data_IF_438624855920
#
_entry.id   IF_438624855920
#
_cell.length_a   1.000
_cell.length_b   1.000
_cell.length_c   1.000
_cell.angle_alpha   90.00
_cell.angle_beta   90.00
_cell.angle_gamma   90.00
#
_symmetry.space_group_name_H-M   'P 1'
#
loop_
_entity.id
_entity.type
_entity.pdbx_description
1 polymer ?
#
# COMPACT_ATOMS: atom_id res chain seq x y z
N UNK A 1 17.98 2.93 5.79
CA UNK A 1 17.93 1.81 6.74
C UNK A 1 16.52 1.44 6.06
N UNK A 2 15.30 2.24 7.11
CA UNK A 2 14.12 1.22 6.70
C UNK A 2 13.54 1.88 5.43
N UNK A 3 13.92 3.34 4.68
CA UNK A 3 13.24 3.18 3.20
C UNK A 3 13.40 1.82 2.60
N UNK A 4 14.82 1.73 2.84
CA UNK A 4 15.09 -0.06 1.76
C UNK A 4 14.34 -0.88 2.16
N UNK A 5 13.96 -1.23 3.59
CA UNK A 5 13.19 -2.08 3.80
C UNK A 5 11.78 -2.34 3.43
N UNK A 6 11.30 -0.99 2.99
CA UNK A 6 9.78 -0.96 2.56
C UNK A 6 9.93 -1.11 1.19
N UNK A 7 10.96 -0.72 0.70
CA UNK A 7 11.30 -0.69 -1.00
C UNK A 7 10.87 -2.49 -1.49
N UNK A 8 12.39 -2.73 -0.74
CA UNK A 8 12.38 -4.45 -0.51
C UNK A 8 10.71 -5.25 -0.50
N UNK A 9 10.38 -4.63 0.94
CA UNK A 9 9.01 -5.14 0.73
C UNK A 9 7.89 -5.30 -0.61
N UNK A 10 7.82 -3.96 -0.55
CA UNK A 10 6.99 -4.22 -1.63
C UNK A 10 7.23 -4.75 -2.73
N UNK A 11 8.89 -4.92 -3.13
CA UNK A 11 9.28 -5.38 -4.79
C UNK A 11 8.97 -6.85 -4.26
N UNK A 12 8.79 -7.86 -2.88
CA UNK A 12 8.85 -8.88 -2.69
C UNK A 12 6.76 -9.14 -2.83
N UNK A 13 6.29 -8.31 -2.48
CA UNK A 13 4.68 -8.41 -2.80
C UNK A 13 4.36 -8.10 -4.04
N UNK A 14 4.60 -7.72 -4.69
CA UNK A 14 4.53 -7.48 -6.41
C UNK A 14 5.03 -8.32 -6.72
N UNK A 15 6.13 -9.23 -6.77
CA UNK A 15 7.10 -10.30 -7.39
C UNK A 15 5.65 -11.78 -6.50
N UNK A 16 5.42 -11.28 -5.57
CA UNK A 16 4.50 -12.43 -5.06
C UNK A 16 3.03 -12.45 -5.70
N UNK A 17 2.40 -11.47 -5.84
CA UNK A 17 1.22 -11.04 -6.72
C UNK A 17 1.62 -11.76 -8.37
N UNK A 18 2.31 -11.38 -9.14
CA UNK A 18 2.76 -11.91 -10.28
C UNK A 18 2.89 -13.39 -10.39
N UNK A 19 3.29 -14.19 -9.35
CA UNK A 19 3.16 -15.87 -8.87
C UNK A 19 2.04 -16.09 -8.73
N UNK A 20 1.16 -15.77 -7.99
CA UNK A 20 0.01 -16.22 -7.44
C UNK A 20 -1.11 -16.16 -8.58
N UNK A 21 -0.88 -15.35 -9.50
CA UNK A 21 -2.08 -15.08 -10.59
C UNK A 21 -0.98 -15.43 -12.00
N UNK A 22 -0.10 -16.02 -11.28
CA UNK A 22 0.23 -16.93 -12.90
C UNK A 22 -0.15 -18.44 -12.83
N UNK A 23 0.25 -18.93 -11.12
CA UNK A 23 0.02 -19.75 -10.74
C UNK A 23 -1.60 -20.17 -11.49
N UNK A 24 -2.31 -19.11 -10.96
CA UNK A 24 -3.55 -19.51 -10.96
C UNK A 24 -4.48 -19.42 -12.37
N UNK A 25 -3.44 -18.86 -13.34
CA UNK A 25 -3.48 -18.79 -14.73
C UNK A 25 -3.62 -19.66 -15.26
N UNK A 26 -2.59 -20.68 -14.71
CA UNK A 26 -2.09 -22.23 -15.25
C UNK A 26 -3.19 -23.54 -14.57
N UNK A 27 -4.13 -22.68 -14.39
CA UNK A 27 -5.02 -24.10 -13.96
C UNK A 27 -5.98 -24.13 -15.26
N UNK A 28 -6.59 -25.70 -15.35
CA UNK A 28 -7.50 -25.74 -16.88
C UNK A 28 -8.91 -24.58 -16.39
N UNK A 29 -9.46 -24.28 -17.01
CA UNK A 29 -10.77 -23.88 -17.86
C UNK A 29 -10.51 -22.15 -16.95
N UNK A 30 -8.96 -21.90 -16.18
CA UNK A 30 -8.90 -20.71 -15.31
C UNK A 30 -9.67 -19.62 -16.16
N UNK A 31 -10.13 -18.33 -15.60
CA UNK A 31 -10.77 -17.25 -16.31
C UNK A 31 -9.58 -16.08 -16.49
N UNK A 32 -9.46 -16.27 -18.26
CA UNK A 32 -8.86 -15.26 -18.68
C UNK A 32 -8.26 -14.03 -17.91
N UNK A 33 -8.69 -13.46 -17.23
CA UNK A 33 -8.58 -12.25 -16.15
C UNK A 33 -7.49 -12.28 -15.29
N UNK A 34 -7.61 -13.77 -14.75
CA UNK A 34 -6.05 -14.20 -14.28
C UNK A 34 -4.63 -13.75 -15.11
N UNK A 35 -4.41 -14.09 -16.22
CA UNK A 35 -3.54 -13.59 -16.93
C UNK A 35 -2.91 -11.87 -17.39
N UNK A 36 -4.47 -11.34 -16.94
CA UNK A 36 -4.31 -10.00 -17.11
C UNK A 36 -3.42 -9.22 -15.55
N UNK A 37 -4.45 -9.80 -14.65
CA UNK A 37 -3.68 -9.86 -13.15
C UNK A 37 -2.18 -10.40 -12.99
N UNK A 38 -1.58 -11.18 -13.54
CA UNK A 38 -0.45 -11.86 -13.84
C UNK A 38 0.69 -10.66 -14.05
N UNK A 39 0.18 -9.49 -15.00
CA UNK A 39 0.92 -8.59 -15.56
C UNK A 39 0.75 -6.99 -15.39
N UNK A 40 -0.21 -7.21 -14.61
CA UNK A 40 -0.53 -5.90 -14.33
C UNK A 40 0.42 -4.93 -13.21
N UNK A 41 1.11 -6.09 -12.25
CA UNK A 41 2.10 -5.31 -11.16
C UNK A 41 3.50 -4.49 -12.27
N UNK A 42 3.99 -5.28 -12.98
CA UNK A 42 4.64 -5.38 -14.29
C UNK A 42 4.16 -3.87 -15.08
N UNK A 43 2.93 -3.90 -15.55
CA UNK A 43 2.51 -2.43 -16.42
C UNK A 43 2.81 -1.61 -15.29
N UNK A 44 2.12 -1.46 -13.68
CA UNK A 44 2.09 -0.07 -12.98
C UNK A 44 3.56 0.26 -13.19
N UNK A 45 4.74 -0.36 -13.18
CA UNK A 45 5.91 0.00 -12.70
C UNK A 45 6.70 0.40 -14.09
N UNK A 46 5.84 -0.27 -15.11
CA UNK A 46 6.99 0.00 -16.44
C UNK A 46 6.03 1.17 -17.15
N UNK A 47 4.58 0.99 -17.08
CA UNK A 47 3.94 2.24 -17.84
C UNK A 47 3.81 3.53 -16.99
N UNK A 48 4.23 5.02 -17.44
CA UNK A 48 4.50 5.89 -16.73
C UNK A 48 3.33 6.93 -16.33
N UNK A 49 2.00 6.07 -17.25
CA UNK A 49 0.71 7.11 -16.71
C UNK A 49 -0.06 5.95 -15.98
N UNK A 50 0.28 4.53 -15.99
CA UNK A 50 -0.85 3.84 -15.20
C UNK A 50 0.32 4.19 -13.97
N UNK A 51 0.88 4.00 -13.84
CA UNK A 51 1.61 4.10 -12.28
C UNK A 51 1.63 5.82 -11.54
N UNK A 52 1.51 6.77 -12.41
CA UNK A 52 1.04 7.90 -12.20
C UNK A 52 -0.14 7.93 -11.40
N UNK A 53 -1.46 7.26 -12.38
CA UNK A 53 -2.55 7.12 -12.03
C UNK A 53 -2.87 6.23 -10.36
N UNK A 54 -1.80 5.13 -10.25
CA UNK A 54 -2.29 4.39 -9.32
C UNK A 54 -1.40 5.07 -8.17
N UNK A 55 -0.27 6.13 -8.29
CA UNK A 55 -0.16 6.77 -7.24
C UNK A 55 -1.08 7.75 -6.85
N UNK A 56 -1.62 8.36 -7.55
CA UNK A 56 -2.55 9.50 -7.23
C UNK A 56 -3.89 9.09 -6.55
N UNK A 57 -4.49 8.05 -7.20
CA UNK A 57 -5.49 6.67 -6.62
C UNK A 57 -5.24 6.45 -5.07
N UNK A 58 -3.90 6.21 -5.04
CA UNK A 58 -3.40 5.78 -3.70
C UNK A 58 -3.21 7.14 -2.47
N UNK A 59 -3.00 8.17 -2.83
CA UNK A 59 -2.80 9.54 -2.21
C UNK A 59 -4.62 9.97 -2.10
N UNK A 60 -5.27 9.84 -2.96
CA UNK A 60 -6.88 10.38 -2.27
C UNK A 60 -7.79 9.07 -1.44
N UNK A 61 -7.53 7.42 -1.81
CA UNK A 61 -7.91 7.02 -0.87
C UNK A 61 -6.99 6.72 0.70
N UNK A 62 -5.74 7.03 0.43
CA UNK A 62 -5.12 7.59 2.06
C UNK A 62 -5.41 8.31 2.65
N UNK A 63 -5.65 9.93 1.69
CA UNK A 63 -5.80 11.20 1.94
C UNK A 63 -6.40 11.12 3.25
N UNK A 64 -7.65 10.91 3.62
CA UNK A 64 -8.72 10.73 4.25
C UNK A 64 -8.01 9.89 5.53
N UNK A 65 -7.69 9.07 5.51
CA UNK A 65 -6.95 8.04 6.43
C UNK A 65 -5.97 8.84 7.83
N UNK A 66 -4.73 9.65 6.87
CA UNK A 66 -3.64 10.41 7.09
C UNK A 66 -4.52 11.63 7.81
N UNK A 67 -5.88 12.00 6.99
CA UNK A 67 -6.41 13.40 7.70
C UNK A 67 -6.80 13.39 9.31
N UNK A 68 -7.33 11.93 9.11
CA UNK A 68 -7.69 12.02 10.19
C UNK A 68 -7.06 11.32 11.58
N UNK A 69 -6.01 10.91 11.08
CA UNK A 69 -5.15 10.89 12.26
C UNK A 69 -4.29 11.88 12.50
N UNK A 70 -3.75 12.64 11.67
CA UNK A 70 -3.39 14.42 12.23
C UNK A 70 -4.22 14.93 12.92
N UNK A 71 -5.55 15.06 12.81
CA UNK A 71 -6.63 15.38 13.35
C UNK A 71 -6.77 15.11 14.84
N UNK A 72 -6.45 13.39 15.21
CA UNK A 72 -6.40 12.99 16.14
C UNK A 72 -5.50 13.01 17.10
N UNK A 73 -4.63 13.30 16.17
CA UNK A 73 -2.93 13.93 16.96
C UNK A 73 -3.23 15.09 17.25
N UNK A 74 -3.70 15.92 16.85
CA UNK A 74 -3.75 17.43 17.03
C UNK A 74 -4.70 17.73 18.19
N UNK A 75 -5.53 16.96 18.05
CA UNK A 75 -6.70 16.94 19.22
C UNK A 75 -6.40 16.62 20.30
N UNK A 76 -5.42 15.78 20.47
CA UNK A 76 -4.71 14.71 21.97
C UNK A 76 -3.22 16.04 22.34
N UNK A 77 -3.36 17.20 21.57
CA UNK A 77 -1.93 17.47 21.52
C UNK A 77 -2.79 19.23 22.52
N UNK A 78 -3.89 19.66 22.41
CA UNK A 78 -4.63 20.28 23.19
C UNK A 78 -5.08 20.09 24.68
N UNK A 79 -4.78 18.42 25.00
CA UNK A 79 -5.11 17.98 26.18
C UNK A 79 -4.17 17.26 26.93
N UNK A 80 -2.97 16.69 26.59
CA UNK A 80 -1.88 16.66 27.68
C UNK A 80 -0.42 15.56 26.66
N UNK A 81 0.45 16.02 26.47
CA UNK A 81 1.34 15.03 26.26
C UNK A 81 1.72 13.97 26.83
N UNK A 82 0.84 13.26 27.24
CA UNK A 82 1.37 11.62 27.83
C UNK A 82 0.40 10.81 27.13
N UNK A 83 -0.62 11.79 26.41
CA UNK A 83 -1.69 10.72 25.14
C UNK A 83 -0.92 10.75 24.02
N UNK A 84 0.10 11.73 23.79
CA UNK A 84 0.48 11.80 22.83
C UNK A 84 1.73 10.57 22.12
N UNK A 85 2.03 10.14 23.39
CA UNK A 85 3.24 9.02 23.44
C UNK A 85 2.50 7.16 22.77
N UNK A 86 1.04 7.23 23.57
CA UNK A 86 0.23 6.28 23.27
C UNK A 86 -0.17 6.21 21.96
N UNK A 87 -0.73 7.21 21.60
CA UNK A 87 -0.86 7.13 19.50
C UNK A 87 -0.35 7.22 19.15
N UNK A 88 0.96 8.01 19.22
CA UNK A 88 2.14 8.02 18.21
C UNK A 88 2.65 6.66 18.68
N UNK A 89 3.03 5.88 19.69
CA UNK A 89 3.26 4.29 19.30
C UNK A 89 2.38 3.37 19.08
N UNK A 90 1.10 3.57 19.18
CA UNK A 90 0.02 2.54 18.36
C UNK A 90 0.25 3.26 16.60
N UNK A 91 -0.21 3.94 16.19
CA UNK A 91 0.27 4.09 14.87
C UNK A 91 1.66 3.66 14.59
N UNK A 92 3.07 3.94 14.94
CA UNK A 92 3.93 3.29 14.67
C UNK A 92 4.10 1.74 14.80
N UNK A 93 3.08 1.35 15.28
CA UNK A 93 2.86 -0.15 15.57
C UNK A 93 2.06 -0.89 14.25
N UNK A 94 0.61 -0.07 13.89
CA UNK A 94 -0.88 -0.45 13.19
C UNK A 94 0.26 0.48 11.25
N UNK A 95 1.65 0.64 11.35
CA UNK A 95 2.10 1.07 9.76
C UNK A 95 2.72 0.08 9.15
#
# INVERSE_FOLDING_TARGET
MVLAGYLVAVLVGLIALVVIYAVLSALPDAPAYFDLMGVTPIMALVVPPLGMFAYFLTIVVTGTQTLVFALLAEFFSLRSFWLHMLFGGAAAAAG
#
